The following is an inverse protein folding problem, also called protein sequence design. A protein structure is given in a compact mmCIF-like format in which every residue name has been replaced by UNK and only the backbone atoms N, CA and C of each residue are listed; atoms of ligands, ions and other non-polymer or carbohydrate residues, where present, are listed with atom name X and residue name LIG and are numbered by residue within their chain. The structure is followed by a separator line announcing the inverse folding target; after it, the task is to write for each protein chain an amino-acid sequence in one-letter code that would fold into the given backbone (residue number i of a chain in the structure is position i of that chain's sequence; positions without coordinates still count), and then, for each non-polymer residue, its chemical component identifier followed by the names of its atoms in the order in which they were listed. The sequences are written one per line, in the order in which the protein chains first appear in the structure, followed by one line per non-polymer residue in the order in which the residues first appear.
data_IF_119166216910
#
_entry.id   IF_119166216910
#
_cell.length_a   1.000
_cell.length_b   1.000
_cell.length_c   1.000
_cell.angle_alpha   90.00
_cell.angle_beta   90.00
_cell.angle_gamma   90.00
#
_symmetry.space_group_name_H-M   'P 1'
#
loop_
_entity.id
_entity.type
_entity.pdbx_description
1 polymer ?
#
# COMPACT_ATOMS: atom_id res chain seq x y z
N UNK A 1 -4.14 -15.86 -4.17
CA UNK A 1 -5.08 -14.36 -4.29
C UNK A 1 -4.22 -13.51 -4.57
N UNK A 2 -4.90 -12.44 -4.88
CA UNK A 2 -4.34 -11.18 -5.79
C UNK A 2 -3.74 -10.16 -5.05
N UNK A 3 -2.67 -9.22 -6.02
CA UNK A 3 -1.79 -8.57 -5.60
C UNK A 3 -3.09 -7.61 -4.67
N UNK A 4 -4.20 -7.22 -4.93
CA UNK A 4 -4.95 -6.33 -4.34
C UNK A 4 -5.42 -6.68 -2.94
N UNK A 5 -5.65 -7.98 -3.08
CA UNK A 5 -5.92 -8.73 -1.49
C UNK A 5 -5.11 -8.43 -0.85
N UNK A 6 -4.09 -8.85 -1.37
CA UNK A 6 -2.63 -8.65 -0.55
C UNK A 6 -2.38 -8.05 0.07
N UNK A 7 -2.40 -6.48 -0.81
CA UNK A 7 -2.51 -5.22 -0.02
C UNK A 7 -3.24 -4.93 0.98
N UNK A 8 -4.36 -5.66 0.55
CA UNK A 8 -5.65 -4.98 1.07
C UNK A 8 -5.46 -5.41 2.70
N UNK A 9 -5.15 -6.18 2.92
CA UNK A 9 -4.75 -7.40 4.10
C UNK A 9 -3.65 -6.60 4.92
N UNK A 10 -2.75 -6.46 4.32
CA UNK A 10 -1.14 -5.79 4.77
C UNK A 10 -1.78 -3.87 5.33
N UNK A 11 -2.10 -3.50 4.23
CA UNK A 11 -2.97 -1.94 4.77
C UNK A 11 -4.04 -2.39 6.13
N UNK A 12 -4.73 -3.37 5.71
CA UNK A 12 -5.61 -3.32 7.02
C UNK A 12 -4.65 -4.30 8.31
N UNK A 13 -4.14 -4.59 8.21
CA UNK A 13 -3.63 -4.92 9.77
C UNK A 13 -2.17 -3.64 9.89
N UNK A 14 -1.91 -3.19 9.38
CA UNK A 14 -0.73 -2.33 9.12
C UNK A 14 -1.43 -0.93 9.71
N UNK A 15 -1.99 -0.55 9.34
CA UNK A 15 -3.07 0.75 9.81
C UNK A 15 -4.30 0.61 10.80
N UNK A 16 -4.43 -0.72 10.97
CA UNK A 16 -5.76 -0.91 11.87
C UNK A 16 -6.90 -0.41 11.48
N UNK A 17 -7.27 -0.79 10.33
CA UNK A 17 -8.52 -0.76 9.63
C UNK A 17 -9.35 -1.81 9.41
N UNK A 18 -10.92 -1.78 8.88
CA UNK A 18 -11.20 -2.57 8.53
C UNK A 18 -10.87 -2.67 7.24
N UNK A 19 -10.80 -4.14 6.28
CA UNK A 19 -10.23 -4.85 5.26
C UNK A 19 -11.13 -4.10 4.38
N UNK A 20 -12.88 -4.34 4.68
CA UNK A 20 -13.94 -3.88 4.13
C UNK A 20 -14.18 -2.79 3.58
N UNK A 21 -13.41 -1.72 4.04
CA UNK A 21 -13.29 -0.56 3.78
C UNK A 21 -12.39 0.12 2.95
N UNK A 22 -11.10 -1.10 2.59
CA UNK A 22 -10.16 -0.80 2.04
C UNK A 22 -10.54 -1.13 0.77
N UNK A 23 -10.86 -0.06 -0.45
CA UNK A 23 -10.73 -0.18 -1.89
C UNK A 23 -9.73 0.45 -2.83
N UNK A 24 -9.54 0.14 -4.07
CA UNK A 24 -8.98 0.54 -4.86
C UNK A 24 -8.90 2.21 -4.64
N UNK A 25 -9.92 2.93 -4.55
CA UNK A 25 -10.11 4.51 -4.93
C UNK A 25 -9.83 4.76 -3.16
N UNK A 26 -9.50 3.98 -2.29
CA UNK A 26 -10.02 4.66 -0.91
C UNK A 26 -7.98 5.69 -0.77
N UNK A 27 -8.17 6.53 -0.30
CA UNK A 27 -7.21 7.45 0.06
C UNK A 27 -6.50 7.19 1.19
N UNK A 28 -5.23 6.89 1.42
CA UNK A 28 -4.91 6.41 2.28
C UNK A 28 -4.27 7.66 3.85
N UNK A 29 -3.83 8.34 2.87
CA UNK A 29 -3.79 9.44 4.32
C UNK A 29 -5.00 10.25 4.89
N UNK A 30 -6.53 10.43 3.55
CA UNK A 30 -7.21 10.93 3.53
C UNK A 30 -7.96 9.59 4.55
N UNK A 31 -8.97 8.52 3.94
CA UNK A 31 -9.41 7.51 4.51
C UNK A 31 -9.07 6.76 5.74
N UNK A 32 -7.84 6.45 5.50
CA UNK A 32 -7.82 5.94 6.60
C UNK A 32 -6.66 6.76 7.59
N UNK A 33 -6.44 7.83 7.28
CA UNK A 33 -5.97 8.98 8.71
C UNK A 33 -4.47 8.62 9.05
N UNK A 34 -3.36 7.85 7.89
CA UNK A 34 -2.47 7.68 8.23
C UNK A 34 -1.28 9.23 8.08
N UNK A 35 -0.30 8.75 8.49
CA UNK A 35 0.52 9.84 8.78
C UNK A 35 1.79 9.42 7.92
N UNK A 36 3.08 10.08 7.60
CA UNK A 36 4.10 9.95 6.97
C UNK A 36 4.73 8.72 7.00
N UNK A 37 4.47 8.78 8.87
CA UNK A 37 5.33 7.65 9.28
C UNK A 37 4.40 6.04 9.05
N UNK A 38 3.41 6.67 9.32
CA UNK A 38 2.92 4.46 8.58
C UNK A 38 2.79 4.63 7.03
N UNK A 39 3.16 5.87 6.48
CA UNK A 39 2.94 5.35 5.26
C UNK A 39 4.70 4.85 5.05
N UNK A 40 5.26 5.32 5.79
CA UNK A 40 6.89 4.45 5.44
C UNK A 40 6.89 3.39 5.71
N UNK A 41 6.17 2.91 6.92
CA UNK A 41 6.03 1.81 7.44
C UNK A 41 5.60 0.50 6.40
N UNK A 42 4.30 1.13 5.75
CA UNK A 42 3.44 0.77 5.31
C UNK A 42 4.58 -0.36 3.63
N UNK A 43 5.00 0.94 2.98
CA UNK A 43 5.98 0.96 2.50
C UNK A 43 6.89 -0.53 2.77
N UNK A 44 7.69 -0.58 3.77
CA UNK A 44 8.57 -0.95 3.91
C UNK A 44 8.02 -2.48 3.98
N UNK A 45 7.28 -2.84 4.25
CA UNK A 45 6.17 -3.81 4.83
C UNK A 45 6.55 -4.20 3.43
N UNK A 46 5.65 -3.41 2.54
CA UNK A 46 5.44 -3.60 1.10
C UNK A 46 6.60 -4.42 0.61
N UNK A 47 7.81 -3.89 0.59
CA UNK A 47 8.74 -3.50 -0.19
C UNK A 47 9.73 -5.48 0.46
N UNK A 48 9.57 -5.88 1.29
CA UNK A 48 9.51 -7.14 2.39
C UNK A 48 8.73 -8.66 2.04
N UNK A 49 7.81 -8.03 1.29
CA UNK A 49 6.62 -9.02 1.27
C UNK A 49 6.68 -9.46 0.00
N UNK A 50 7.03 -8.27 -1.12
CA UNK A 50 6.92 -8.32 -2.16
C UNK A 50 8.31 -8.24 -2.77
N UNK A 51 9.32 -8.10 -2.30
CA UNK A 51 10.74 -8.33 -3.05
C UNK A 51 11.19 -6.99 -3.88
N UNK A 52 10.31 -5.69 -3.81
CA UNK A 52 10.41 -4.37 -4.55
C UNK A 52 11.27 -3.36 -3.71
N UNK A 53 11.36 -2.38 -4.55
CA UNK A 53 11.91 -1.54 -3.68
C UNK A 53 10.95 0.04 -4.37
N UNK A 54 10.95 0.67 -3.23
CA UNK A 54 10.34 1.89 -3.48
C UNK A 54 10.76 2.95 -3.24
N UNK A 55 11.11 3.85 -4.30
CA UNK A 55 12.21 4.92 -4.30
C UNK A 55 11.19 6.72 -3.56
N UNK A 56 12.11 6.89 -2.91
CA UNK A 56 11.19 7.89 -2.18
C UNK A 56 10.33 8.71 -3.34
N UNK A 57 10.55 8.57 -4.25
CA UNK A 57 9.96 9.34 -5.64
C UNK A 57 8.90 8.86 -5.42
N UNK A 58 8.89 7.57 -5.37
CA UNK A 58 6.82 7.01 -5.91
C UNK A 58 6.62 7.27 -4.65
N UNK A 59 7.28 6.89 -3.42
CA UNK A 59 6.41 6.89 -1.97
C UNK A 59 4.99 8.12 -2.01
N UNK A 60 6.10 9.66 -2.90
CA UNK A 60 5.14 10.92 -3.02
C UNK A 60 4.01 10.11 -3.83
N UNK A 61 3.90 9.26 -5.15
CA UNK A 61 2.81 9.18 -5.92
C UNK A 61 2.04 8.17 -5.02
N UNK A 62 1.87 7.76 -3.82
CA UNK A 62 1.22 6.20 -3.62
C UNK A 62 0.36 6.77 -2.33
N UNK A 63 -0.82 7.29 -3.25
CA UNK A 63 -1.82 8.44 -2.83
C UNK A 63 -2.93 7.49 -2.00
N UNK A 64 -3.84 6.70 -2.93
CA UNK A 64 -4.31 5.94 -3.03
C UNK A 64 -4.12 4.35 -3.11
N UNK A 65 -4.94 3.49 -2.30
CA UNK A 65 -4.66 1.93 -2.12
C UNK A 65 -4.31 1.47 -3.85
N UNK A 66 -5.09 2.02 -4.99
CA UNK A 66 -4.66 1.38 -6.47
C UNK A 66 -3.45 1.92 -6.68
N UNK A 67 -3.19 2.85 -6.36
CA UNK A 67 -1.61 3.63 -6.73
C UNK A 67 -0.77 2.57 -6.00
N UNK A 68 -0.91 1.93 -4.79
CA UNK A 68 0.07 0.99 -4.30
C UNK A 68 0.06 -0.43 -5.15
N UNK A 69 -0.97 -0.66 -5.54
CA UNK A 69 -1.63 -2.17 -6.25
C UNK A 69 -0.82 -1.60 -7.38
N UNK A 70 -0.76 -0.95 -8.22
CA UNK A 70 -0.63 -0.78 -9.50
C UNK A 70 1.31 -0.46 -9.63
N UNK A 71 1.33 -0.06 -8.29
CA UNK A 71 3.42 0.21 -8.39
C UNK A 71 3.43 -1.41 -8.06
N UNK A 72 2.77 -2.10 -7.13
CA UNK A 72 3.76 -3.19 -6.97
C UNK A 72 3.01 -4.15 -7.84
N UNK A 73 2.43 -4.00 -8.56
CA UNK A 73 1.90 -5.32 -9.91
C UNK A 73 3.00 -4.58 -11.30
N UNK A 74 3.65 -3.71 -11.11
CA UNK A 74 4.21 -2.98 -12.26
C UNK A 74 5.95 -3.61 -12.22
N UNK A 75 6.23 -3.84 -11.02
CA UNK A 75 7.67 -3.94 -10.26
C UNK A 75 7.53 -5.27 -9.79
N UNK A 76 6.53 -5.97 -9.08
CA UNK A 76 6.53 -7.43 -8.84
C UNK A 76 6.94 -8.60 -10.00
N UNK A 77 6.81 -8.18 -11.40
CA UNK A 77 6.86 -8.80 -12.26
C UNK A 77 7.87 -9.33 -13.05
N UNK A 78 8.59 -10.27 -12.24
CA UNK A 78 10.12 -11.13 -12.38
C UNK A 78 10.21 -11.68 -13.87
#
# INVERSE_FOLDING_TARGET
MDTFEKIRALLAEQLDIDPAKNTMESDIMSDFEADSLDIVDMVMTLEDEFGIEVPDDAIENLRTVGDVVNFVESHQNG
#
